data_IF_639235530942
#
_entry.id   IF_639235530942
#
_cell.length_a   1.000
_cell.length_b   1.000
_cell.length_c   1.000
_cell.angle_alpha   90.00
_cell.angle_beta   90.00
_cell.angle_gamma   90.00
#
_symmetry.space_group_name_H-M   'P 1'
#
loop_
_entity.id
_entity.type
_entity.pdbx_description
1 polymer ?
#
# COMPACT_ATOMS: atom_id res chain seq x y z
N UNK A 1 26.59 15.30 -10.99
CA UNK A 1 26.46 15.58 -9.55
C UNK A 1 25.54 15.17 -9.02
N UNK A 2 25.92 13.63 -7.96
CA UNK A 2 25.34 12.93 -7.70
C UNK A 2 23.62 13.36 -7.10
N UNK A 3 22.23 12.23 -7.40
CA UNK A 3 21.33 12.93 -7.05
C UNK A 3 21.25 12.89 -5.39
N UNK A 4 20.71 14.30 -4.94
CA UNK A 4 20.50 14.29 -3.73
C UNK A 4 19.62 13.53 -2.71
N UNK A 5 18.80 12.39 -3.45
CA UNK A 5 17.51 11.71 -3.24
C UNK A 5 17.49 10.49 -2.68
N UNK A 6 18.37 10.00 -2.65
CA UNK A 6 19.55 8.46 -2.22
C UNK A 6 18.77 9.04 -0.79
N UNK A 7 17.69 7.62 -0.39
CA UNK A 7 17.55 7.19 0.81
C UNK A 7 16.17 8.05 1.53
N UNK A 8 15.03 8.20 0.94
CA UNK A 8 14.02 8.43 1.72
C UNK A 8 13.43 6.62 1.47
N UNK A 9 13.50 5.97 2.75
CA UNK A 9 12.99 4.88 3.44
C UNK A 9 11.71 4.86 3.90
N UNK A 10 10.51 4.57 2.06
CA UNK A 10 9.12 4.75 2.34
C UNK A 10 8.56 3.67 3.32
N UNK A 11 9.05 3.15 4.05
CA UNK A 11 8.69 2.28 5.46
C UNK A 11 7.35 2.61 6.44
N UNK A 12 6.77 4.01 5.54
CA UNK A 12 5.57 4.85 6.21
C UNK A 12 4.23 4.19 4.96
N UNK A 13 3.86 3.60 4.27
CA UNK A 13 3.09 2.97 3.49
C UNK A 13 2.62 1.81 4.28
N UNK A 14 3.86 1.45 4.71
CA UNK A 14 3.56 0.23 5.70
C UNK A 14 2.60 0.40 6.54
N UNK A 15 1.72 -0.18 6.95
CA UNK A 15 1.10 -0.41 8.42
C UNK A 15 1.60 -0.88 9.53
N UNK A 16 2.95 -1.72 9.27
CA UNK A 16 3.70 -1.64 10.42
C UNK A 16 4.94 -1.54 9.92
N UNK A 17 5.07 -0.69 11.25
CA UNK A 17 5.79 0.47 12.16
C UNK A 17 7.61 -0.27 12.20
N UNK A 18 8.42 -0.34 11.56
CA UNK A 18 9.88 -0.46 11.91
C UNK A 18 10.29 0.62 11.92
N UNK A 19 10.70 1.70 12.91
CA UNK A 19 11.77 2.50 13.64
C UNK A 19 12.69 1.32 14.04
N UNK A 20 14.19 1.61 13.55
CA UNK A 20 15.53 0.55 14.58
C UNK A 20 15.41 1.00 15.93
N UNK A 21 14.47 0.25 17.03
CA UNK A 21 14.70 0.05 18.53
C UNK A 21 13.22 0.65 19.30
N UNK A 22 12.14 -1.12 19.12
CA UNK A 22 11.96 -1.38 20.15
C UNK A 22 11.45 -2.81 19.72
N UNK A 23 11.90 -3.90 20.89
CA UNK A 23 11.80 -5.65 20.87
C UNK A 23 11.08 -5.86 20.63
N UNK A 24 10.66 -6.64 19.71
CA UNK A 24 9.27 -7.75 19.50
C UNK A 24 7.84 -7.73 20.90
N UNK A 25 7.20 -6.73 20.64
CA UNK A 25 6.06 -6.74 20.63
C UNK A 25 5.48 -5.50 20.15
N UNK A 26 4.60 -5.64 18.68
CA UNK A 26 3.80 -4.76 18.29
C UNK A 26 3.36 -5.40 17.12
N UNK A 27 1.86 -5.95 17.31
CA UNK A 27 1.02 -6.97 16.08
C UNK A 27 0.17 -5.00 16.01
N UNK A 28 0.25 -4.65 14.68
CA UNK A 28 -0.84 -4.07 14.03
C UNK A 28 -1.61 -3.27 14.95
N UNK A 29 -1.69 -1.69 15.02
CA UNK A 29 -2.24 -0.82 15.75
C UNK A 29 -3.53 -0.79 15.69
N UNK A 30 -4.00 -1.06 13.97
CA UNK A 30 -5.30 -1.06 13.73
C UNK A 30 -6.04 -2.17 14.10
N UNK A 31 -5.67 -3.60 13.97
CA UNK A 31 -6.33 -4.51 14.07
C UNK A 31 -6.71 -4.56 15.85
N UNK A 32 -6.40 -4.19 16.98
CA UNK A 32 -5.99 -3.74 18.33
C UNK A 32 -6.82 -3.02 18.41
N UNK A 33 -6.73 -1.81 17.47
CA UNK A 33 -8.03 -0.76 17.40
C UNK A 33 -9.47 -1.69 17.55
N UNK A 34 -9.91 -2.29 16.66
CA UNK A 34 -11.12 -3.30 16.21
C UNK A 34 -11.27 -3.94 16.92
N UNK A 35 -10.55 -5.05 17.35
CA UNK A 35 -11.06 -6.03 18.20
C UNK A 35 -11.31 -5.76 19.35
N UNK A 36 -11.82 -4.09 20.04
CA UNK A 36 -13.12 -3.53 21.15
C UNK A 36 -13.46 -3.00 20.10
N UNK A 37 -14.14 -2.94 19.14
CA UNK A 37 -15.28 -2.33 18.80
C UNK A 37 -16.27 -2.89 18.69
N UNK A 38 -17.79 -2.47 18.63
CA UNK A 38 -18.76 -3.46 18.18
C UNK A 38 -18.88 -4.36 16.88
N UNK A 39 -19.32 -5.69 17.22
CA UNK A 39 -19.43 -6.32 15.83
C UNK A 39 -19.51 -5.75 14.44
N UNK A 40 -20.55 -4.90 14.72
CA UNK A 40 -21.77 -3.73 13.44
C UNK A 40 -20.42 -2.86 12.81
N UNK A 41 -19.96 -2.09 13.91
CA UNK A 41 -18.64 -1.05 13.07
C UNK A 41 -17.21 -2.31 12.64
N UNK A 42 -16.71 -3.68 13.24
CA UNK A 42 -16.10 -4.71 12.64
C UNK A 42 -16.52 -5.21 11.16
N UNK A 43 -17.91 -5.20 11.24
CA UNK A 43 -18.61 -5.78 9.60
C UNK A 43 -18.65 -4.70 8.69
N UNK A 44 -18.77 -3.26 9.37
CA UNK A 44 -18.50 -2.11 8.30
C UNK A 44 -17.02 -2.06 7.64
N UNK A 45 -16.13 -2.05 9.41
CA UNK A 45 -15.20 -1.82 8.37
C UNK A 45 -14.24 -3.09 7.23
N UNK A 46 -14.66 -4.10 7.50
CA UNK A 46 -14.64 -5.51 6.65
C UNK A 46 -15.34 -4.85 5.15
N UNK A 47 -16.42 -4.60 5.24
CA UNK A 47 -16.94 -4.25 3.91
C UNK A 47 -15.90 -3.25 2.86
N UNK A 48 -15.51 -1.99 3.53
CA UNK A 48 -14.52 -1.43 3.52
C UNK A 48 -13.27 -1.68 2.89
N UNK A 49 -12.30 -2.27 3.59
CA UNK A 49 -11.70 -3.41 3.17
C UNK A 49 -11.72 -3.91 2.47
N UNK A 50 -12.87 -4.59 2.30
CA UNK A 50 -13.24 -5.72 0.72
C UNK A 50 -12.94 -5.12 -0.34
N UNK A 51 -13.68 -3.48 -0.79
CA UNK A 51 -13.68 -2.42 -1.80
C UNK A 51 -12.34 -1.78 -2.00
N UNK A 52 -11.46 -1.82 -1.15
CA UNK A 52 -10.15 -1.67 -0.95
C UNK A 52 -9.28 -2.72 -1.74
N UNK A 53 -9.37 -3.65 -1.43
CA UNK A 53 -8.86 -5.12 -1.90
C UNK A 53 -9.26 -5.67 -3.21
N UNK A 54 -10.65 -5.14 -3.28
CA UNK A 54 -10.95 -5.11 -5.18
C UNK A 54 -10.50 -4.62 -5.16
N UNK A 55 -10.22 -2.87 -5.31
CA UNK A 55 -9.63 -2.21 -6.47
C UNK A 55 -8.37 -2.11 -6.57
N UNK A 56 -7.47 -3.26 -5.69
CA UNK A 56 -6.12 -3.16 -5.95
C UNK A 56 -6.12 -4.91 -6.69
N UNK A 57 -6.74 -5.76 -6.17
CA UNK A 57 -6.91 -7.38 -6.93
C UNK A 57 -6.37 -7.31 -8.55
N UNK A 58 -6.79 -6.89 -9.14
CA UNK A 58 -6.31 -6.81 -11.19
C UNK A 58 -4.71 -7.00 -11.09
N UNK A 59 -4.08 -5.55 -10.53
CA UNK A 59 -3.02 -4.79 -10.58
C UNK A 59 -2.20 -5.52 -9.66
N UNK A 60 -2.49 -6.65 -8.55
CA UNK A 60 -2.00 -7.59 -7.22
C UNK A 60 -1.78 -8.39 -8.21
N UNK A 61 -2.70 -9.05 -8.98
CA UNK A 61 -2.61 -10.85 -9.71
C UNK A 61 -1.61 -10.50 -11.49
N UNK A 62 -1.91 -9.13 -11.89
CA UNK A 62 -0.43 -9.12 -12.58
C UNK A 62 0.49 -8.82 -12.42
N UNK A 63 0.98 -8.32 -11.36
CA UNK A 63 2.04 -8.68 -10.43
C UNK A 63 2.34 -9.77 -10.15
N UNK A 64 1.87 -10.44 -9.88
CA UNK A 64 2.41 -11.98 -9.51
C UNK A 64 2.45 -13.29 -11.18
N UNK A 65 1.45 -12.45 -11.82
CA UNK A 65 1.62 -13.44 -13.45
C UNK A 65 2.87 -13.12 -13.75
N UNK A 66 3.59 -11.71 -13.89
CA UNK A 66 4.85 -11.49 -14.30
C UNK A 66 6.09 -12.37 -13.92
N UNK A 67 6.29 -11.87 -12.22
CA UNK A 67 6.55 -12.71 -11.30
C UNK A 67 6.39 -14.01 -11.48
N UNK A 68 5.67 -14.94 -11.80
CA UNK A 68 6.05 -16.30 -12.31
C UNK A 68 6.10 -16.47 -13.32
N UNK A 69 6.15 -15.43 -14.52
CA UNK A 69 6.09 -16.01 -15.57
C UNK A 69 7.64 -15.74 -15.79
N UNK A 70 8.74 -15.21 -15.67
CA UNK A 70 9.65 -14.84 -15.22
C UNK A 70 11.15 -15.31 -14.43
N UNK A 71 10.62 -15.93 -13.99
CA UNK A 71 11.41 -17.35 -13.22
C UNK A 71 13.05 -17.64 -13.60
N UNK A 72 13.51 -17.21 -14.92
CA UNK A 72 15.00 -17.05 -15.35
C UNK A 72 15.24 -16.05 -15.32
N UNK A 73 14.78 -14.92 -15.10
CA UNK A 73 15.37 -13.13 -15.30
C UNK A 73 15.95 -13.51 -13.94
N UNK A 74 17.05 -12.33 -13.49
CA UNK A 74 17.70 -12.33 -12.68
C UNK A 74 16.73 -10.93 -11.68
N UNK A 75 17.03 -10.31 -10.72
CA UNK A 75 16.25 -9.71 -9.85
C UNK A 75 16.08 -7.97 -10.55
N UNK A 76 16.74 -7.65 -11.15
CA UNK A 76 16.90 -6.38 -11.82
C UNK A 76 16.31 -6.26 -13.10
N UNK A 77 16.78 -7.38 -13.97
CA UNK A 77 16.15 -7.39 -15.35
C UNK A 77 14.26 -7.96 -14.58
N UNK A 78 13.76 -8.72 -13.90
CA UNK A 78 12.44 -8.80 -13.21
C UNK A 78 12.13 -7.75 -12.78
N UNK A 79 12.19 -6.57 -11.88
CA UNK A 79 12.45 -5.49 -11.94
C UNK A 79 11.81 -4.61 -13.16
N UNK A 80 12.53 -4.39 -13.78
CA UNK A 80 12.59 -4.01 -15.26
C UNK A 80 11.33 -3.85 -16.29
N UNK A 81 11.09 -5.63 -16.12
CA UNK A 81 9.83 -6.07 -16.95
C UNK A 81 8.61 -5.59 -15.78
N UNK A 82 8.64 -5.56 -14.78
CA UNK A 82 7.20 -4.78 -14.29
C UNK A 82 7.23 -3.73 -14.05
N UNK A 83 8.29 -2.90 -13.86
CA UNK A 83 8.24 -1.59 -14.12
C UNK A 83 7.19 -0.89 -15.49
N UNK A 84 7.80 -1.66 -16.55
CA UNK A 84 7.64 -1.46 -18.16
C UNK A 84 5.98 -1.58 -18.34
N UNK A 85 5.91 -2.83 -17.71
CA UNK A 85 4.09 -3.33 -17.82
C UNK A 85 3.03 -2.79 -16.83
N UNK A 86 3.60 -2.46 -15.33
CA UNK A 86 2.54 -1.78 -15.08
C UNK A 86 2.65 -0.31 -14.15
N UNK A 87 3.50 0.52 -15.17
CA UNK A 87 4.25 1.96 -13.98
C UNK A 87 2.71 2.77 -14.71
N UNK A 88 2.48 2.43 -16.13
CA UNK A 88 1.93 3.04 -16.47
C UNK A 88 0.13 3.69 -15.82
N UNK A 89 -0.25 2.49 -14.86
CA UNK A 89 -1.61 2.33 -14.48
C UNK A 89 -1.38 2.96 -12.76
N UNK A 90 -0.02 2.66 -12.31
CA UNK A 90 0.06 3.42 -10.92
C UNK A 90 -0.58 4.65 -10.51
N UNK A 91 -0.41 5.77 -10.91
CA UNK A 91 -0.86 7.23 -10.56
C UNK A 91 -2.33 6.98 -10.32
N UNK A 92 -3.27 6.45 -11.68
CA UNK A 92 -4.80 6.30 -11.78
C UNK A 92 -5.19 5.25 -10.37
N UNK A 93 -4.43 3.92 -10.14
CA UNK A 93 -4.83 3.71 -8.78
C UNK A 93 -4.75 3.82 -7.94
N UNK A 94 -3.52 5.09 -7.59
CA UNK A 94 -3.06 6.03 -6.09
C UNK A 94 -4.41 6.41 -5.78
N UNK A 95 -4.94 7.23 -7.10
CA UNK A 95 -5.75 7.95 -7.43
C UNK A 95 -7.09 7.53 -6.70
N UNK A 96 -7.52 6.52 -7.28
CA UNK A 96 -8.33 5.53 -7.01
C UNK A 96 -8.53 5.24 -5.50
N UNK A 97 -7.68 4.35 -5.02
CA UNK A 97 -7.13 4.01 -3.45
C UNK A 97 -7.18 4.73 -2.49
N UNK A 98 -7.32 6.29 -2.66
CA UNK A 98 -7.28 7.57 -2.28
C UNK A 98 -8.39 8.04 -1.84
N UNK A 99 -8.93 7.92 -2.79
CA UNK A 99 -10.54 7.71 -2.59
C UNK A 99 -11.74 6.87 -1.22
N UNK A 100 -11.19 5.85 -2.16
CA UNK A 100 -11.61 4.15 -0.93
C UNK A 100 -11.34 4.67 0.59
N UNK A 101 -9.82 5.02 0.61
CA UNK A 101 -9.00 5.27 1.83
C UNK A 101 -9.96 6.23 2.54
N UNK A 102 -9.26 7.49 1.78
CA UNK A 102 -9.65 8.30 2.94
C UNK A 102 -11.15 9.02 3.22
N UNK A 103 -11.91 7.93 2.60
CA UNK A 103 -13.19 8.52 2.47
C UNK A 103 -14.37 7.00 3.51
N UNK A 104 -13.34 6.15 3.67
CA UNK A 104 -13.96 5.23 4.86
C UNK A 104 -13.65 5.62 5.90
N UNK A 105 -14.90 4.77 6.91
CA UNK A 105 -14.75 4.66 8.26
C UNK A 105 -13.85 4.71 8.41
N UNK A 106 -12.83 3.35 8.50
CA UNK A 106 -11.84 2.87 8.66
C UNK A 106 -10.80 3.49 9.11
N UNK A 107 -10.70 4.67 8.18
CA UNK A 107 -9.59 5.62 8.33
C UNK A 107 -9.96 6.87 9.45
N UNK A 108 -11.13 6.95 9.93
CA UNK A 108 -11.63 7.89 10.69
C UNK A 108 -11.73 7.14 11.88
N UNK A 109 -11.42 5.86 12.16
CA UNK A 109 -11.38 4.89 13.35
C UNK A 109 -9.71 4.67 13.27
N UNK A 110 -8.82 5.28 12.77
CA UNK A 110 -7.25 5.24 12.87
C UNK A 110 -6.87 5.99 13.63
N UNK A 111 -5.79 6.13 14.26
CA UNK A 111 -5.01 6.76 15.36
C UNK A 111 -3.85 8.50 14.16
N UNK A 112 -4.51 9.65 14.96
CA UNK A 112 -3.83 11.02 14.17
C UNK A 112 -2.75 10.21 13.69
N UNK A 113 -1.69 10.20 13.95
CA UNK A 113 -0.46 9.69 13.53
C UNK A 113 -0.75 8.66 12.32
N UNK A 114 -1.25 7.66 12.40
CA UNK A 114 -1.64 6.95 10.59
C UNK A 114 -2.56 7.72 10.07
N UNK A 115 -3.39 8.33 10.29
CA UNK A 115 -3.87 9.41 9.35
C UNK A 115 -2.90 10.32 9.00
N UNK A 116 -2.28 10.63 9.28
CA UNK A 116 -1.30 11.29 8.89
C UNK A 116 -0.28 11.08 8.06
N UNK A 117 0.49 9.89 8.75
CA UNK A 117 0.84 8.96 7.57
C UNK A 117 0.43 8.97 6.45
N UNK A 118 -0.61 8.35 6.43
CA UNK A 118 -1.19 8.07 4.66
C UNK A 118 -2.06 9.08 4.02
N UNK A 119 -2.08 10.82 4.68
CA UNK A 119 -2.03 11.66 3.84
C UNK A 119 -1.14 11.81 3.79
N UNK A 120 -0.10 11.91 4.02
CA UNK A 120 1.25 12.80 3.27
C UNK A 120 1.78 11.75 2.04
N UNK A 121 1.56 9.87 2.34
CA UNK A 121 1.90 9.81 1.38
C UNK A 121 1.44 9.81 0.20
N UNK A 122 -0.38 9.69 0.19
CA UNK A 122 -1.13 10.01 -1.19
C UNK A 122 -0.72 11.32 -1.57
N UNK A 123 -0.29 12.55 -0.47
CA UNK A 123 0.02 14.01 -1.47
C UNK A 123 1.71 14.12 -1.88
N UNK A 124 2.49 13.20 -1.14
CA UNK A 124 3.91 12.63 -2.19
C UNK A 124 3.46 12.23 -3.33
N UNK A 125 2.55 11.18 -3.20
CA UNK A 125 2.16 10.40 -5.01
C UNK A 125 1.93 11.18 -6.21
N UNK A 126 1.00 12.19 -5.56
CA UNK A 126 0.00 13.05 -6.17
C UNK A 126 1.21 14.65 -6.96
N UNK A 127 1.79 15.01 -6.08
CA UNK A 127 3.18 15.93 -6.12
C UNK A 127 4.21 14.95 -6.57
N UNK A 128 4.73 13.57 -7.04
CA UNK A 128 5.17 13.08 -7.91
C UNK A 128 4.72 12.99 -9.21
N UNK A 129 3.56 13.03 -9.66
CA UNK A 129 2.72 12.52 -10.52
C UNK A 129 2.22 14.49 -11.48
N UNK A 130 2.45 15.40 -10.56
CA UNK A 130 2.39 16.58 -11.71
C UNK A 130 3.67 16.97 -11.81
N UNK A 131 4.46 16.65 -10.78
CA UNK A 131 5.96 16.69 -11.65
C UNK A 131 6.83 15.98 -12.74
N UNK A 132 5.84 14.71 -12.76
CA UNK A 132 6.53 14.06 -14.18
C UNK A 132 5.64 14.56 -15.35
N UNK A 133 4.40 15.49 -14.92
CA UNK A 133 3.74 15.81 -16.19
C UNK A 133 4.35 17.47 -16.70
N UNK A 134 5.05 17.97 -15.62
CA UNK A 134 5.25 18.96 -15.89
C UNK A 134 6.63 19.27 -16.18
N UNK A 135 7.48 18.36 -15.96
CA UNK A 135 8.84 18.25 -16.60
C UNK A 135 9.55 17.45 -17.18
N UNK A 136 9.64 16.71 -17.96
CA UNK A 136 9.07 15.62 -18.89
C UNK A 136 10.88 14.98 -19.45
N UNK A 137 11.87 15.94 -18.95
CA UNK A 137 13.45 15.94 -18.96
C UNK A 137 14.13 14.89 -18.12
N UNK A 138 12.96 14.90 -16.98
CA UNK A 138 13.64 14.08 -15.97
C UNK A 138 12.95 12.91 -15.76
N UNK A 139 12.45 11.61 -16.46
CA UNK A 139 11.43 10.74 -16.23
C UNK A 139 12.22 9.94 -14.70
N UNK A 140 11.18 8.83 -14.21
CA UNK A 140 11.51 7.99 -13.58
C UNK A 140 12.09 7.04 -13.77
N UNK A 141 13.32 6.70 -13.09
CA UNK A 141 14.11 5.46 -13.36
C UNK A 141 13.50 4.13 -12.68
N UNK A 142 13.52 3.15 -13.45
CA UNK A 142 13.18 2.02 -12.90
C UNK A 142 12.97 1.19 -12.00
N UNK A 143 14.42 1.81 -10.82
CA UNK A 143 14.30 1.33 -9.14
C UNK A 143 12.97 2.62 -8.60
N UNK A 144 12.59 3.51 -9.40
CA UNK A 144 11.83 4.93 -8.65
C UNK A 144 10.46 3.98 -9.30
N UNK A 145 10.49 3.10 -10.27
CA UNK A 145 8.75 3.25 -10.97
C UNK A 145 8.48 2.02 -10.25
N UNK A 146 9.18 1.01 -9.86
CA UNK A 146 9.27 -0.49 -9.28
C UNK A 146 8.91 0.17 -7.54
N UNK A 147 9.33 0.70 -7.13
CA UNK A 147 8.71 1.37 -6.10
C UNK A 147 7.21 1.74 -5.55
N UNK A 148 7.04 2.32 -6.41
CA UNK A 148 5.63 2.81 -6.41
C UNK A 148 4.73 1.44 -6.59
N UNK A 149 5.29 0.54 -7.16
CA UNK A 149 4.18 -0.42 -7.71
C UNK A 149 4.41 -1.62 -6.50
N UNK A 150 5.65 -1.39 -6.21
CA UNK A 150 5.87 -2.40 -4.61
C UNK A 150 4.83 -1.71 -3.35
N UNK A 151 4.87 -0.43 -3.79
CA UNK A 151 4.42 -0.07 -2.43
C UNK A 151 2.72 -0.66 -2.70
N UNK A 152 2.14 -0.89 -4.33
CA UNK A 152 0.79 -0.99 -3.93
C UNK A 152 0.11 -2.20 -3.92
N UNK A 153 1.67 -3.25 -4.19
CA UNK A 153 1.24 -4.83 -3.81
C UNK A 153 0.94 -5.03 -2.28
N UNK A 154 1.97 -4.32 -1.44
CA UNK A 154 2.49 -4.56 0.10
C UNK A 154 0.75 -3.77 0.53
N UNK A 155 0.52 -2.97 0.24
CA UNK A 155 -0.92 -2.57 0.61
C UNK A 155 -2.18 -3.70 0.29
N UNK A 156 -2.30 -4.40 -1.27
CA UNK A 156 -3.10 -4.97 -0.91
C UNK A 156 -2.91 -6.23 0.34
N UNK A 157 -1.65 -6.75 0.40
CA UNK A 157 -1.34 -8.19 1.32
C UNK A 157 -1.62 -7.21 2.39
N UNK A 158 -1.31 -6.37 2.97
CA UNK A 158 -1.42 -5.61 4.40
C UNK A 158 -3.54 -5.36 4.65
N UNK A 159 -4.13 -5.31 3.47
CA UNK A 159 -5.65 -5.20 3.85
C UNK A 159 -5.78 -6.83 3.22
N UNK A 160 -5.69 -7.28 3.22
CA UNK A 160 -5.54 -8.96 3.00
C UNK A 160 -5.53 -9.85 4.46
N UNK A 161 -4.44 -9.19 4.81
CA UNK A 161 -4.20 -9.99 6.24
C UNK A 161 -4.93 -9.24 7.25
N UNK A 162 -5.45 -7.67 6.84
CA UNK A 162 -5.96 -7.31 7.92
C UNK A 162 -7.55 -8.26 8.00
N UNK A 163 -8.24 -7.99 6.73
CA UNK A 163 -9.44 -8.78 6.77
C UNK A 163 -9.49 -10.30 7.41
N UNK A 164 -8.48 -10.92 6.61
CA UNK A 164 -8.59 -12.23 7.66
C UNK A 164 -8.77 -12.42 9.04
N UNK A 165 -7.64 -11.73 9.64
CA UNK A 165 -7.66 -11.26 11.01
C UNK A 165 -8.84 -11.11 11.57
N UNK A 166 -9.38 -9.81 11.02
CA UNK A 166 -10.85 -9.25 11.68
C UNK A 166 -12.17 -10.41 11.40
N UNK A 167 -11.90 -11.72 10.22
CA UNK A 167 -12.70 -12.29 10.09
C UNK A 167 -12.44 -13.24 10.71
N UNK A 168 -11.39 -14.18 11.44
CA UNK A 168 -11.32 -15.22 12.48
C UNK A 168 -11.90 -14.72 13.93
N UNK A 169 -11.49 -12.87 14.02
CA UNK A 169 -12.11 -12.77 15.28
C UNK A 169 -13.69 -12.71 15.48
N UNK A 170 -13.94 -12.79 14.15
CA UNK A 170 -15.46 -12.85 14.41
C UNK A 170 -16.04 -14.44 14.33
N UNK A 171 -15.38 -14.90 13.81
CA UNK A 171 -16.18 -16.28 13.63
C UNK A 171 -15.32 -17.18 14.63
N UNK A 172 -14.44 -16.62 16.16
CA UNK A 172 -13.96 -17.52 16.94
C UNK A 172 -15.05 -17.44 18.07
N UNK A 173 -16.14 -16.52 17.82
CA UNK A 173 -16.62 -15.54 19.26
C UNK A 173 -18.65 -16.47 18.94
N UNK A 174 -18.33 -17.23 17.83
CA UNK A 174 -19.66 -18.00 17.77
C UNK A 174 -19.79 -19.58 17.52
#
# INVERSE_FOLDING_TARGET
MKSLFRNFEFKQLSLSLSGPGITVERKNNALAYLENQSDETKQEVLRELFVIRHSLSEFYYRYKSIENTNWDLDEDEMKSEIAERLFSRVFDLYEKISKDILGSKYFVLMRNEQRKQIIEAFDYVISEKVSLEEDSDYPFDEDEEYAFISQLIELFEEVSDTIDNTMESLLLKN
#
